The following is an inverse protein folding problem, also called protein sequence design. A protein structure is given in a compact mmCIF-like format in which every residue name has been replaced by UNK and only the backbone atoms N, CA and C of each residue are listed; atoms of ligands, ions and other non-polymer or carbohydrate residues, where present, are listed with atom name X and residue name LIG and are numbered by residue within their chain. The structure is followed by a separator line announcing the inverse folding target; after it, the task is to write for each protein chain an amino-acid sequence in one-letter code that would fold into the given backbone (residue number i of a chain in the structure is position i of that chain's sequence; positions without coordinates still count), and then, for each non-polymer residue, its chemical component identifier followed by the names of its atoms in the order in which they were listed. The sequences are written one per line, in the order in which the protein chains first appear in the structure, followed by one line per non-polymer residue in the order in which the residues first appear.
data_IF_431437962704
#
_entry.id   IF_431437962704
#
_cell.length_a   1.000
_cell.length_b   1.000
_cell.length_c   1.000
_cell.angle_alpha   90.00
_cell.angle_beta   90.00
_cell.angle_gamma   90.00
#
_symmetry.space_group_name_H-M   'P 1'
#
loop_
_entity.id
_entity.type
_entity.pdbx_description
1 polymer ?
#
# COMPACT_ATOMS: atom_id res chain seq x y z
N UNK A 1 -44.63 32.71 11.91
CA UNK A 1 -43.16 32.48 11.97
C UNK A 1 -41.95 31.39 12.47
N UNK A 2 -42.67 30.47 12.89
CA UNK A 2 -42.09 29.41 13.14
C UNK A 2 -41.42 28.24 12.52
N UNK A 3 -42.10 28.15 11.63
CA UNK A 3 -42.43 26.63 11.00
C UNK A 3 -41.06 27.06 9.59
N UNK A 4 -40.47 28.14 9.49
CA UNK A 4 -39.54 28.25 8.24
C UNK A 4 -37.69 28.21 9.39
N UNK A 5 -38.04 28.33 10.30
CA UNK A 5 -36.55 27.88 11.28
C UNK A 5 -36.69 26.63 11.43
N UNK A 6 -37.40 25.69 11.68
CA UNK A 6 -37.36 24.56 12.06
C UNK A 6 -36.67 24.04 10.56
N UNK A 7 -37.79 24.01 8.94
CA UNK A 7 -37.02 23.78 8.42
C UNK A 7 -35.13 23.86 7.59
N UNK A 8 -35.03 25.15 8.10
CA UNK A 8 -33.68 25.93 7.77
C UNK A 8 -32.36 24.99 8.50
N UNK A 9 -33.02 24.53 9.98
CA UNK A 9 -31.38 23.70 10.78
C UNK A 9 -31.91 22.32 10.28
N UNK A 10 -32.99 21.55 9.25
CA UNK A 10 -33.12 20.48 9.10
C UNK A 10 -32.30 20.36 7.94
N UNK A 11 -32.06 21.45 7.02
CA UNK A 11 -31.46 21.24 6.12
C UNK A 11 -29.77 21.63 6.06
N UNK A 12 -29.95 21.86 6.85
CA UNK A 12 -28.30 22.48 7.81
C UNK A 12 -27.90 21.45 8.24
N UNK A 13 -28.48 19.96 9.16
CA UNK A 13 -27.40 19.40 9.33
C UNK A 13 -27.59 18.22 8.64
N UNK A 14 -28.92 18.11 7.56
CA UNK A 14 -28.56 16.95 6.29
C UNK A 14 -27.09 17.44 5.50
N UNK A 15 -26.33 18.42 5.35
CA UNK A 15 -25.76 19.41 5.15
C UNK A 15 -24.01 18.63 5.43
N UNK A 16 -24.39 18.89 6.43
CA UNK A 16 -23.23 18.74 7.30
C UNK A 16 -23.07 17.23 7.69
N UNK A 17 -24.40 16.61 7.71
CA UNK A 17 -24.19 14.83 7.51
C UNK A 17 -23.24 14.35 6.13
N UNK A 18 -23.98 14.98 5.47
CA UNK A 18 -23.56 15.02 4.00
C UNK A 18 -21.69 15.38 3.43
N UNK A 19 -21.21 16.29 4.39
CA UNK A 19 -20.00 16.81 4.12
C UNK A 19 -19.12 15.77 5.49
N UNK A 20 -19.55 15.31 6.21
CA UNK A 20 -19.14 14.41 7.13
C UNK A 20 -18.66 13.06 6.11
N UNK A 21 -20.22 12.44 5.84
CA UNK A 21 -19.60 11.63 4.95
C UNK A 21 -18.65 11.90 3.61
N UNK A 22 -18.33 12.96 2.70
CA UNK A 22 -17.47 13.10 2.25
C UNK A 22 -16.30 12.98 2.79
N UNK A 23 -15.79 13.80 3.93
CA UNK A 23 -14.84 13.61 4.21
C UNK A 23 -14.58 12.39 4.84
N UNK A 24 -15.24 11.29 5.35
CA UNK A 24 -14.98 10.03 5.86
C UNK A 24 -14.37 9.41 4.62
N UNK A 25 -15.06 9.46 3.45
CA UNK A 25 -14.95 8.57 1.88
C UNK A 25 -13.41 9.25 1.75
N UNK A 26 -13.09 10.45 1.38
CA UNK A 26 -11.61 11.16 1.47
C UNK A 26 -10.39 10.64 2.37
N UNK A 27 -10.87 10.45 3.48
CA UNK A 27 -10.04 9.72 4.20
C UNK A 27 -9.80 7.74 4.04
N UNK A 28 -10.68 7.67 3.77
CA UNK A 28 -10.91 6.37 3.05
C UNK A 28 -9.94 6.11 2.08
N UNK A 29 -9.79 6.96 1.36
CA UNK A 29 -9.09 6.56 -0.04
C UNK A 29 -7.99 6.94 -0.04
N UNK A 30 -7.54 8.03 0.94
CA UNK A 30 -5.86 8.36 0.61
C UNK A 30 -5.78 7.39 1.78
N UNK A 31 -6.05 6.67 2.85
CA UNK A 31 -5.35 5.31 3.93
C UNK A 31 -5.24 4.01 2.82
N UNK A 32 -6.22 3.77 1.43
CA UNK A 32 -6.16 2.86 0.49
C UNK A 32 -4.86 2.97 -0.28
N UNK A 33 -4.76 4.46 -0.64
CA UNK A 33 -3.47 4.59 -1.63
C UNK A 33 -2.50 4.53 -0.70
N UNK A 34 -2.13 4.98 0.54
CA UNK A 34 -1.33 5.18 1.09
C UNK A 34 -0.58 3.26 1.79
N UNK A 35 -1.39 2.66 1.66
CA UNK A 35 -1.45 1.25 2.01
C UNK A 35 -0.53 0.60 1.19
N UNK A 36 -1.40 1.00 -0.13
CA UNK A 36 -0.64 0.14 -1.65
C UNK A 36 0.41 0.70 -1.60
N UNK A 37 0.99 1.63 -1.66
CA UNK A 37 1.91 2.59 -1.85
C UNK A 37 3.51 2.02 -0.84
N UNK A 38 3.17 1.93 0.51
CA UNK A 38 4.04 1.50 1.40
C UNK A 38 4.23 -0.62 0.94
N UNK A 39 3.31 -0.85 0.86
CA UNK A 39 3.34 -2.55 0.22
C UNK A 39 4.44 -2.75 -0.96
N UNK A 40 4.17 -1.55 -2.15
CA UNK A 40 4.78 -1.56 -3.28
C UNK A 40 6.40 -1.05 -2.57
N UNK A 41 6.51 -0.08 -2.00
CA UNK A 41 7.86 0.51 -1.51
C UNK A 41 8.77 -0.74 -0.57
N UNK A 42 7.72 -1.72 -0.05
CA UNK A 42 8.68 -2.97 0.85
C UNK A 42 9.10 -3.82 -0.27
N UNK A 43 8.10 -4.36 -0.96
CA UNK A 43 8.22 -5.31 -2.13
C UNK A 43 9.74 -4.98 -2.96
N UNK A 44 9.43 -3.61 -3.42
CA UNK A 44 11.09 -2.88 -4.20
C UNK A 44 11.96 -3.51 -2.97
N UNK A 45 12.25 -2.81 -2.20
CA UNK A 45 13.25 -2.90 -1.27
C UNK A 45 13.85 -4.26 -0.91
N UNK A 46 12.44 -5.29 -0.91
CA UNK A 46 12.97 -6.74 -0.87
C UNK A 46 13.36 -6.98 -1.94
N UNK A 47 13.26 -7.07 -3.03
CA UNK A 47 13.51 -7.24 -4.39
C UNK A 47 15.10 -6.73 -4.68
N UNK A 48 15.69 -5.03 -4.65
CA UNK A 48 16.58 -5.02 -4.44
C UNK A 48 17.72 -5.23 -3.31
N UNK A 49 17.11 -5.42 -1.93
CA UNK A 49 18.05 -6.45 -1.45
C UNK A 49 18.33 -7.73 -1.73
N UNK A 50 17.69 -8.50 -2.26
CA UNK A 50 18.21 -9.85 -2.95
C UNK A 50 18.69 -9.58 -3.83
N UNK A 51 18.28 -9.19 -4.80
CA UNK A 51 19.66 -8.66 -6.06
C UNK A 51 21.09 -8.41 -6.05
N UNK A 52 21.21 -7.09 -4.45
CA UNK A 52 21.95 -6.74 -4.00
C UNK A 52 23.48 -8.06 -3.41
N UNK A 53 22.16 -9.13 -2.34
CA UNK A 53 23.04 -9.99 -2.02
C UNK A 53 23.54 -10.82 -2.80
N UNK A 54 22.40 -11.40 -4.09
CA UNK A 54 22.90 -11.99 -5.02
C UNK A 54 24.30 -12.01 -5.97
N UNK A 55 24.44 -10.34 -6.05
CA UNK A 55 25.69 -9.98 -6.85
C UNK A 55 26.62 -9.94 -6.22
N UNK A 56 26.48 -10.02 -4.34
CA UNK A 56 27.62 -9.72 -3.75
C UNK A 56 28.17 -11.59 -3.21
N UNK A 57 27.07 -12.15 -3.44
CA UNK A 57 27.08 -13.76 -3.43
C UNK A 57 28.58 -13.82 -4.27
N UNK A 58 29.47 -15.09 -3.68
CA UNK A 58 30.30 -15.53 -5.03
C UNK A 58 29.64 -16.74 -5.32
N UNK A 59 30.06 -17.17 -6.66
CA UNK A 59 29.84 -17.93 -7.92
C UNK A 59 29.55 -19.01 -6.92
N UNK A 60 30.49 -19.01 -6.44
CA UNK A 60 30.89 -21.14 -5.61
C UNK A 60 29.36 -20.78 -4.53
N UNK A 61 28.90 -20.05 -4.07
CA UNK A 61 27.77 -20.44 -2.77
C UNK A 61 26.43 -19.66 -3.90
N UNK A 62 26.27 -19.57 -4.90
CA UNK A 62 25.64 -19.45 -6.21
C UNK A 62 25.33 -20.72 -6.60
N UNK A 63 26.75 -21.44 -7.01
CA UNK A 63 26.29 -22.75 -7.50
C UNK A 63 25.75 -24.17 -6.16
N UNK A 64 26.49 -23.76 -5.41
CA UNK A 64 25.98 -24.52 -3.90
C UNK A 64 24.44 -24.77 -3.79
N UNK A 65 23.68 -23.09 -3.84
CA UNK A 65 22.40 -23.13 -3.80
C UNK A 65 21.59 -23.72 -5.31
N UNK A 66 22.47 -23.60 -6.30
CA UNK A 66 22.08 -24.37 -7.37
C UNK A 66 22.05 -26.17 -7.23
N UNK A 67 21.02 -26.44 -7.27
CA UNK A 67 21.09 -28.34 -7.68
C UNK A 67 21.73 -28.54 -8.51
N UNK A 68 23.05 -27.91 -9.25
CA UNK A 68 23.88 -28.29 -10.04
C UNK A 68 25.41 -29.08 -9.79
N UNK A 69 25.24 -30.19 -9.70
CA UNK A 69 26.47 -30.74 -8.92
C UNK A 69 27.45 -30.85 -10.56
N UNK A 70 28.10 -30.34 -10.17
CA UNK A 70 29.57 -30.14 -11.01
C UNK A 70 29.86 -30.71 -11.56
N UNK A 71 30.31 -32.09 -10.72
CA UNK A 71 31.15 -33.40 -10.82
C UNK A 71 30.36 -34.27 -11.73
N UNK A 72 29.10 -33.74 -12.08
CA UNK A 72 28.35 -34.60 -13.42
C UNK A 72 28.86 -34.37 -14.89
N UNK A 73 29.69 -33.17 -15.26
CA UNK A 73 29.76 -33.11 -15.76
C UNK A 73 31.14 -32.63 -16.73
N UNK A 74 32.11 -33.17 -15.22
CA UNK A 74 33.90 -33.59 -16.00
C UNK A 74 34.33 -34.39 -16.14
#
# INVERSE_FOLDING_TARGET
MSKKRSTEKGVLSERLNGDIVSQLQSKKTKLKQKEKKEQEKERKRKIEERKKREANKSFEELLEESEMDWKKFK
#
